data_IF_952074041514
#
_entry.id   IF_952074041514
#
_cell.length_a   1.000
_cell.length_b   1.000
_cell.length_c   1.000
_cell.angle_alpha   90.00
_cell.angle_beta   90.00
_cell.angle_gamma   90.00
#
_symmetry.space_group_name_H-M   'P 1'
#
loop_
_entity.id
_entity.type
_entity.pdbx_description
1 polymer ?
#
# COMPACT_ATOMS: atom_id res chain seq x y z
N UNK A 1 29.26 17.89 -18.46
CA UNK A 1 28.78 16.57 -17.12
C UNK A 1 27.70 17.10 -17.27
N UNK A 2 26.96 16.31 -17.30
CA UNK A 2 25.31 15.99 -16.93
C UNK A 2 24.78 15.84 -15.89
N UNK A 3 23.88 16.67 -15.46
CA UNK A 3 23.90 17.26 -14.35
C UNK A 3 22.31 15.97 -14.02
N UNK A 4 23.33 15.59 -13.01
CA UNK A 4 22.38 14.54 -11.68
C UNK A 4 21.15 15.22 -11.18
N UNK A 5 20.33 15.70 -11.73
CA UNK A 5 19.38 15.82 -10.77
C UNK A 5 19.22 14.79 -9.58
N UNK A 6 18.89 14.92 -8.15
CA UNK A 6 18.94 14.16 -7.06
C UNK A 6 18.13 13.43 -7.24
N UNK A 7 17.75 12.34 -8.02
CA UNK A 7 16.25 11.47 -7.78
C UNK A 7 16.03 10.88 -6.59
N UNK A 8 15.35 11.66 -5.47
CA UNK A 8 14.99 11.47 -4.04
C UNK A 8 14.82 10.18 -4.46
N UNK A 9 15.03 8.70 -2.84
CA UNK A 9 13.92 7.67 -3.03
C UNK A 9 12.46 7.65 -2.87
N UNK A 10 12.16 6.88 -3.88
CA UNK A 10 11.04 6.69 -3.77
C UNK A 10 10.50 5.70 -2.67
N UNK A 11 9.39 6.01 -1.41
CA UNK A 11 8.42 5.71 -0.64
C UNK A 11 7.43 5.42 -0.89
N UNK A 12 6.51 3.92 -0.39
CA UNK A 12 5.04 4.11 -0.61
C UNK A 12 4.56 3.27 0.53
N UNK A 13 3.75 3.73 1.15
CA UNK A 13 2.95 3.87 2.23
C UNK A 13 1.33 2.88 1.75
N UNK A 14 1.53 1.77 2.08
CA UNK A 14 0.09 1.19 1.52
C UNK A 14 -0.55 0.21 2.70
N UNK A 15 -2.07 1.13 3.58
CA UNK A 15 -2.47 0.64 4.26
C UNK A 15 -3.44 -0.63 4.42
N UNK A 16 -2.74 -2.06 4.83
CA UNK A 16 -3.64 -2.74 4.86
C UNK A 16 -4.65 -2.83 6.26
N UNK A 17 -6.00 -2.59 6.36
CA UNK A 17 -6.84 -2.99 7.35
C UNK A 17 -6.65 -4.33 8.16
N UNK A 18 -6.34 -5.47 7.61
CA UNK A 18 -7.01 -6.67 7.97
C UNK A 18 -6.00 -7.25 9.22
N UNK A 19 -6.60 -7.80 10.11
CA UNK A 19 -5.88 -8.46 10.84
C UNK A 19 -6.61 -10.32 11.14
N UNK A 20 -5.73 -11.19 11.27
CA UNK A 20 -6.00 -12.62 11.28
C UNK A 20 -6.90 -12.49 12.77
N UNK A 21 -6.43 -11.75 14.10
CA UNK A 21 -7.57 -11.45 15.17
C UNK A 21 -7.27 -10.05 16.05
N UNK A 22 -8.47 -9.77 16.43
CA UNK A 22 -8.48 -8.33 16.69
C UNK A 22 -7.43 -8.16 18.35
N UNK A 23 -6.72 -7.28 18.11
CA UNK A 23 -5.86 -7.42 19.44
C UNK A 23 -6.71 -6.35 20.31
N UNK A 24 -6.38 -6.79 21.65
CA UNK A 24 -7.18 -5.26 23.00
C UNK A 24 -6.38 -4.51 23.05
N UNK A 25 -4.80 -4.29 22.39
CA UNK A 25 -4.26 -2.98 22.42
C UNK A 25 -3.84 -2.72 21.33
N UNK A 26 -3.95 -2.76 19.91
CA UNK A 26 -4.03 -2.60 18.63
C UNK A 26 -4.96 -0.87 18.64
N UNK A 27 -4.15 0.62 18.52
CA UNK A 27 -4.35 1.30 18.04
C UNK A 27 -5.02 2.21 16.68
N UNK A 28 -4.72 1.04 15.85
CA UNK A 28 -4.86 1.52 14.67
C UNK A 28 -5.94 0.48 13.82
N UNK A 29 -6.42 1.30 12.52
CA UNK A 29 -7.50 0.98 12.52
C UNK A 29 -7.69 -0.71 11.59
N UNK A 30 -8.21 -1.53 12.34
CA UNK A 30 -8.72 -2.91 11.73
C UNK A 30 -10.20 -3.14 11.47
N UNK A 31 -10.06 -3.90 9.81
CA UNK A 31 -10.93 -4.89 9.34
C UNK A 31 -11.14 -6.58 9.84
N UNK A 32 -11.93 -7.00 10.33
CA UNK A 32 -12.20 -8.64 10.01
C UNK A 32 -12.87 -8.77 9.02
N UNK A 33 -11.55 -9.51 8.32
CA UNK A 33 -12.23 -9.79 6.65
C UNK A 33 -12.92 -11.17 6.66
N UNK A 34 -14.23 -10.46 5.53
CA UNK A 34 -14.90 -11.32 4.88
C UNK A 34 -14.42 -12.37 4.07
N UNK A 35 -15.09 -13.62 3.60
CA UNK A 35 -14.59 -14.09 2.51
C UNK A 35 -15.18 -13.27 1.38
N UNK A 36 -13.90 -12.81 0.51
CA UNK A 36 -13.64 -12.11 -0.72
C UNK A 36 -13.45 -10.87 -0.59
N UNK A 37 -12.91 -10.40 0.73
CA UNK A 37 -12.28 -9.04 0.96
C UNK A 37 -10.90 -9.02 0.81
N UNK A 38 -9.90 -9.83 0.62
CA UNK A 38 -8.60 -9.73 0.22
C UNK A 38 -8.37 -9.84 -1.13
N UNK A 39 -9.43 -10.55 -1.65
CA UNK A 39 -9.33 -10.11 -3.45
C UNK A 39 -9.86 -8.91 -3.81
N UNK A 40 -11.06 -8.21 -3.19
CA UNK A 40 -11.69 -7.01 -3.14
C UNK A 40 -10.42 -6.06 -2.94
N UNK A 41 -9.63 -5.85 -1.74
CA UNK A 41 -8.57 -4.96 -1.45
C UNK A 41 -7.55 -5.01 -2.41
N UNK A 42 -6.89 -6.34 -2.49
CA UNK A 42 -5.96 -6.54 -4.08
C UNK A 42 -6.52 -5.76 -5.45
N UNK A 43 -7.48 -5.96 -5.31
CA UNK A 43 -7.90 -5.75 -6.69
C UNK A 43 -8.17 -4.20 -6.81
N UNK A 44 -8.51 -3.22 -5.32
CA UNK A 44 -8.61 -2.10 -5.64
C UNK A 44 -7.41 -1.58 -5.46
N UNK A 45 -6.48 -1.86 -4.69
CA UNK A 45 -5.18 -1.27 -5.34
C UNK A 45 -4.50 -1.31 -6.34
N UNK A 46 -5.01 -2.36 -7.57
CA UNK A 46 -4.27 -2.73 -8.68
C UNK A 46 -4.81 -1.43 -9.48
N UNK A 47 -5.89 -1.35 -8.58
CA UNK A 47 -7.00 -0.19 -9.51
C UNK A 47 -6.42 1.21 -9.21
N UNK A 48 -6.06 1.41 -8.15
CA UNK A 48 -5.37 2.82 -7.93
C UNK A 48 -4.32 2.90 -8.23
N UNK A 49 -3.42 2.45 -8.16
CA UNK A 49 -2.09 2.05 -9.06
C UNK A 49 -2.28 2.33 -10.39
N UNK A 50 -3.23 1.80 -11.52
CA UNK A 50 -3.46 2.42 -12.23
C UNK A 50 -3.82 3.25 -12.92
N UNK A 51 -4.49 4.40 -11.32
CA UNK A 51 -4.94 5.93 -11.66
C UNK A 51 -3.37 7.01 -11.71
N UNK A 52 -2.67 6.57 -11.43
CA UNK A 52 -1.06 7.43 -11.00
C UNK A 52 0.11 6.40 -11.47
N UNK A 53 0.05 6.20 -12.72
CA UNK A 53 1.27 5.01 -13.04
C UNK A 53 2.80 5.50 -11.69
N UNK A 54 2.87 4.80 -11.37
CA UNK A 54 4.32 4.97 -10.93
C UNK A 54 5.44 4.64 -11.81
N UNK A 55 5.94 5.42 -12.25
CA UNK A 55 7.41 5.08 -13.10
C UNK A 55 9.14 4.77 -12.67
N UNK A 56 8.53 4.60 -11.09
CA UNK A 56 9.85 4.31 -10.15
C UNK A 56 9.38 3.72 -9.23
N UNK A 57 10.67 2.67 -9.13
CA UNK A 57 10.41 1.41 -8.40
C UNK A 57 10.52 2.21 -6.66
N UNK A 58 9.94 1.77 -5.70
CA UNK A 58 9.96 2.09 -4.57
C UNK A 58 11.12 1.11 -3.80
N UNK A 59 11.80 1.98 -2.96
CA UNK A 59 13.21 1.72 -2.32
C UNK A 59 12.62 0.47 -1.08
N UNK A 60 13.50 -0.45 -0.83
CA UNK A 60 13.23 -1.05 0.34
C UNK A 60 14.02 -1.93 1.03
#
# INVERSE_FOLDING_TARGET
>A
MLNVEKISPLGLYVHVPFCATACEFCAFYQEKPKRGDLERYLNGIEAEMALEPIDRQADT
#
